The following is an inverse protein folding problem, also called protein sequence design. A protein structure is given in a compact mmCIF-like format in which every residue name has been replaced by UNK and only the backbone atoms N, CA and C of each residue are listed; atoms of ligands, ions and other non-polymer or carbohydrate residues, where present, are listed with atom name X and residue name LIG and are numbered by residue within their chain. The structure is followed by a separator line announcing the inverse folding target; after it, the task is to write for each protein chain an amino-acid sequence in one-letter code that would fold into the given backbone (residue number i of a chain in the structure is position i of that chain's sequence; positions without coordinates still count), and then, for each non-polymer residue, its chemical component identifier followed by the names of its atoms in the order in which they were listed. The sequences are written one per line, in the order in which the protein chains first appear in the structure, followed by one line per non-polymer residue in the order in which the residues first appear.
data_IF_738113656456
#
_entry.id   IF_738113656456
#
_cell.length_a   1.000
_cell.length_b   1.000
_cell.length_c   1.000
_cell.angle_alpha   90.00
_cell.angle_beta   90.00
_cell.angle_gamma   90.00
#
_symmetry.space_group_name_H-M   'P 1'
#
loop_
_entity.id
_entity.type
_entity.pdbx_description
1 polymer ?
#
# COMPACT_ATOMS: atom_id res chain seq x y z
N UNK A 1 14.26 -1.48 41.37
CA UNK A 1 13.06 -1.46 40.06
C UNK A 1 13.66 -0.54 39.06
N UNK A 2 13.75 -1.37 37.69
CA UNK A 2 14.37 -0.56 36.47
C UNK A 2 13.03 0.17 35.98
N UNK A 3 13.45 1.18 35.83
CA UNK A 3 11.82 2.13 35.15
C UNK A 3 11.45 1.63 33.78
N UNK A 4 10.37 2.04 33.57
CA UNK A 4 9.34 1.31 32.47
C UNK A 4 10.20 1.26 31.48
N UNK A 5 10.29 0.97 30.40
CA UNK A 5 10.78 0.60 29.16
C UNK A 5 10.18 2.50 28.35
N UNK A 6 10.44 3.54 28.21
CA UNK A 6 10.05 4.46 27.42
C UNK A 6 9.26 3.63 26.03
N UNK A 7 8.25 3.03 26.15
CA UNK A 7 7.08 3.06 24.68
C UNK A 7 7.42 4.63 23.92
N UNK A 8 8.44 4.66 22.99
CA UNK A 8 8.13 5.99 22.04
C UNK A 8 7.05 5.76 21.31
N UNK A 9 5.94 6.87 21.87
CA UNK A 9 5.18 7.14 20.53
C UNK A 9 5.79 7.04 19.63
N UNK A 10 4.85 5.99 18.85
CA UNK A 10 5.11 6.08 17.35
C UNK A 10 4.17 6.57 16.41
N UNK A 11 5.08 7.80 15.88
CA UNK A 11 4.14 8.89 14.45
C UNK A 11 4.48 8.37 13.51
N UNK A 12 3.30 8.60 12.56
CA UNK A 12 2.96 8.09 11.25
C UNK A 12 2.71 9.70 10.61
N UNK A 13 2.77 9.91 9.65
CA UNK A 13 2.45 10.49 7.94
C UNK A 13 1.52 9.80 7.67
N UNK A 14 0.10 10.72 7.56
CA UNK A 14 -0.53 10.08 6.91
C UNK A 14 -1.39 11.36 5.85
N UNK A 15 -1.17 11.07 4.50
CA UNK A 15 -1.24 12.17 3.65
C UNK A 15 -2.88 12.23 2.80
N UNK A 16 -3.34 12.75 2.75
CA UNK A 16 -4.74 13.48 2.28
C UNK A 16 -4.87 14.52 1.67
N UNK A 17 -5.74 14.46 0.60
CA UNK A 17 -6.00 15.56 -0.37
C UNK A 17 -6.94 16.94 0.23
N UNK A 18 -6.50 17.91 -0.01
CA UNK A 18 -7.69 18.66 0.31
C UNK A 18 -8.48 18.76 -0.28
N UNK A 19 -9.98 19.22 0.47
CA UNK A 19 -10.92 19.10 -0.24
C UNK A 19 -11.68 17.65 -0.24
N UNK A 20 -11.22 16.74 0.55
CA UNK A 20 -11.73 15.42 0.38
C UNK A 20 -12.30 15.13 1.28
N UNK A 21 -13.36 14.93 1.55
CA UNK A 21 -14.70 14.45 2.54
C UNK A 21 -14.48 13.23 2.79
N UNK A 22 -14.08 12.18 2.02
CA UNK A 22 -14.08 10.74 1.53
C UNK A 22 -13.19 10.52 2.84
N UNK A 23 -11.41 10.72 2.18
CA UNK A 23 -10.71 10.92 2.82
C UNK A 23 -10.61 11.55 3.98
N UNK A 24 -11.00 12.42 4.30
CA UNK A 24 -11.11 12.99 6.09
C UNK A 24 -11.53 12.16 6.42
N UNK A 25 -13.12 11.70 6.52
CA UNK A 25 -13.72 10.90 7.10
C UNK A 25 -12.78 9.76 7.74
N UNK A 26 -12.53 8.77 6.58
CA UNK A 26 -11.62 7.62 7.06
C UNK A 26 -10.78 7.97 7.94
N UNK A 27 -9.58 8.75 7.00
CA UNK A 27 -8.65 8.95 7.97
C UNK A 27 -9.04 9.55 9.90
N UNK A 28 -10.60 10.28 9.91
CA UNK A 28 -10.44 10.83 11.23
C UNK A 28 -10.90 8.95 11.99
N UNK A 29 -11.61 8.50 11.52
CA UNK A 29 -12.02 6.95 11.54
C UNK A 29 -10.32 5.80 12.43
N UNK A 30 -9.79 6.18 11.17
CA UNK A 30 -8.31 4.91 11.23
C UNK A 30 -6.74 6.22 12.60
N UNK A 31 -7.08 7.33 12.48
CA UNK A 31 -6.91 8.34 13.41
C UNK A 31 -6.83 7.82 15.12
N UNK A 32 -7.87 7.61 15.23
CA UNK A 32 -8.71 7.39 16.13
C UNK A 32 -8.48 5.83 16.72
N UNK A 33 -8.75 5.06 16.07
CA UNK A 33 -8.15 3.74 16.07
C UNK A 33 -6.99 3.41 16.10
N UNK A 34 -5.92 3.95 15.30
CA UNK A 34 -4.46 4.08 16.15
C UNK A 34 -4.03 4.68 17.27
N UNK A 35 -4.37 5.60 17.33
CA UNK A 35 -4.30 6.46 19.28
C UNK A 35 -4.59 4.93 20.27
N UNK A 36 -5.79 4.58 20.21
CA UNK A 36 -6.36 3.64 20.94
C UNK A 36 -5.20 2.40 21.34
N UNK A 37 -4.04 2.02 20.45
CA UNK A 37 -2.72 1.55 20.59
C UNK A 37 -1.61 2.17 20.40
N UNK A 38 -1.63 3.54 20.55
CA UNK A 38 -0.58 4.48 21.25
C UNK A 38 0.52 4.40 19.86
N UNK A 39 -0.13 4.34 18.79
CA UNK A 39 0.43 5.29 17.53
C UNK A 39 -0.36 6.31 16.78
N UNK A 40 0.46 7.52 17.12
CA UNK A 40 -0.06 8.92 16.37
C UNK A 40 0.13 8.93 15.10
N UNK A 41 -1.13 9.41 15.06
CA UNK A 41 -1.20 10.32 13.31
C UNK A 41 -0.89 11.55 12.73
N UNK A 42 0.46 11.93 12.39
CA UNK A 42 0.27 13.46 11.70
C UNK A 42 -0.13 13.57 10.63
N UNK A 43 -1.75 13.91 10.42
CA UNK A 43 -2.12 14.36 9.34
C UNK A 43 -1.84 15.39 8.18
N UNK A 44 -1.31 15.60 7.10
CA UNK A 44 -0.98 16.26 6.21
C UNK A 44 -2.12 16.34 5.46
N UNK A 45 -2.51 17.46 5.20
CA UNK A 45 -3.78 17.92 4.31
C UNK A 45 -2.68 18.45 3.38
N UNK A 46 -2.74 18.36 1.77
CA UNK A 46 -1.83 18.70 1.28
C UNK A 46 -2.80 19.02 -0.49
N UNK A 47 -2.82 20.20 -1.34
CA UNK A 47 -3.04 20.73 -2.50
C UNK A 47 -3.05 19.34 -3.65
N UNK A 48 -3.84 19.68 -4.31
CA UNK A 48 -4.05 18.10 -5.08
C UNK A 48 -2.61 18.31 -6.38
N UNK A 49 -1.81 19.34 -6.37
CA UNK A 49 -0.26 18.84 -7.42
C UNK A 49 0.69 18.22 -6.76
N UNK A 50 0.60 19.05 -5.00
CA UNK A 50 1.56 18.32 -3.68
C UNK A 50 1.44 16.90 -3.73
N UNK A 51 -0.36 16.35 -3.66
CA UNK A 51 -0.47 14.92 -3.34
C UNK A 51 0.23 14.00 -4.16
N UNK A 52 -0.07 14.34 -5.48
CA UNK A 52 0.83 13.65 -6.84
C UNK A 52 2.25 13.77 -6.50
N UNK A 53 2.88 14.96 -6.28
CA UNK A 53 4.92 14.79 -6.01
C UNK A 53 5.17 14.02 -4.86
N UNK A 54 4.28 14.03 -3.73
CA UNK A 54 4.58 12.84 -2.45
C UNK A 54 4.26 11.76 -2.85
N UNK A 55 2.74 11.08 -3.90
CA UNK A 55 3.10 9.85 -4.15
C UNK A 55 4.12 9.35 -4.96
N UNK A 56 4.71 10.57 -5.93
CA UNK A 56 5.60 10.17 -6.94
C UNK A 56 7.33 9.94 -5.94
N UNK A 57 7.52 10.64 -4.71
CA UNK A 57 8.65 10.48 -4.00
C UNK A 57 8.57 9.59 -2.94
N UNK A 58 7.62 8.89 -2.58
CA UNK A 58 7.11 7.95 -1.15
C UNK A 58 7.25 8.58 -0.01
N UNK A 59 6.91 10.03 -0.12
CA UNK A 59 7.43 10.95 1.52
C UNK A 59 5.96 10.88 1.90
N UNK A 60 5.64 9.58 2.51
CA UNK A 60 4.24 9.23 3.13
C UNK A 60 4.35 8.33 4.32
N UNK A 61 3.47 7.91 4.74
CA UNK A 61 3.70 6.73 6.01
C UNK A 61 2.47 6.18 5.50
N UNK A 62 1.59 6.81 5.45
CA UNK A 62 0.21 6.14 5.05
C UNK A 62 -0.42 6.98 4.25
N UNK A 63 -0.83 6.35 2.23
CA UNK A 63 -1.44 7.18 1.47
C UNK A 63 -2.28 6.07 0.94
N UNK A 64 -3.60 7.21 0.40
CA UNK A 64 -4.65 5.92 -0.67
C UNK A 64 -4.15 5.52 -1.60
N UNK A 65 -4.71 4.44 -1.48
CA UNK A 65 -4.90 3.59 -3.23
C UNK A 65 -6.18 3.27 -3.57
N UNK A 66 -6.21 2.52 -4.45
CA UNK A 66 -7.19 1.16 -4.77
C UNK A 66 -6.99 1.19 -6.28
N UNK A 67 -7.55 -0.55 -6.42
CA UNK A 67 -7.38 -1.21 -7.12
C UNK A 67 -8.33 -0.08 -8.32
N UNK A 68 -8.17 -1.25 -9.72
CA UNK A 68 -8.58 -0.60 -11.00
C UNK A 68 -9.45 -1.71 -11.04
N UNK A 69 -10.07 -2.42 -10.23
CA UNK A 69 -11.48 -3.56 -10.82
C UNK A 69 -11.43 -3.84 -12.17
N UNK A 70 -12.32 -4.75 -12.59
CA UNK A 70 -12.51 -5.46 -14.05
C UNK A 70 -12.50 -4.20 -15.23
N UNK A 71 -11.77 -4.57 -16.01
CA UNK A 71 -11.09 -5.81 -16.54
C UNK A 71 -9.09 -5.81 -15.98
N UNK A 72 -8.82 -5.36 -15.09
CA UNK A 72 -7.42 -4.60 -14.83
C UNK A 72 -7.05 -5.23 -14.09
N UNK A 73 -7.44 -5.40 -12.86
CA UNK A 73 -7.32 -6.56 -11.49
C UNK A 73 -7.21 -8.05 -11.83
N UNK A 74 -6.02 -8.70 -11.33
CA UNK A 74 -5.33 -8.49 -10.58
C UNK A 74 -4.01 -7.95 -11.64
N UNK A 75 -3.96 -8.66 -13.51
CA UNK A 75 -2.74 -8.74 -13.94
C UNK A 75 -2.33 -7.24 -14.52
N UNK A 76 -3.19 -6.01 -15.28
CA UNK A 76 -2.83 -4.91 -15.26
C UNK A 76 -2.45 -4.10 -14.18
N UNK A 77 -3.05 -4.14 -13.31
CA UNK A 77 -2.91 -3.63 -12.01
C UNK A 77 -1.57 -3.89 -11.07
N UNK A 78 -1.54 -4.77 -11.19
CA UNK A 78 -0.11 -5.45 -10.17
C UNK A 78 1.14 -5.09 -11.02
N UNK A 79 1.04 -5.36 -12.69
CA UNK A 79 2.18 -4.86 -13.29
C UNK A 79 2.36 -3.30 -13.21
N UNK A 80 1.66 -2.39 -13.13
CA UNK A 80 1.39 -1.19 -12.92
C UNK A 80 2.67 -0.85 -11.41
N UNK A 81 2.47 -1.60 -10.91
CA UNK A 81 3.81 -1.25 -9.57
C UNK A 81 5.30 -1.23 -9.92
N UNK A 82 5.79 -1.69 -11.20
CA UNK A 82 6.92 -0.90 -11.60
C UNK A 82 7.01 -0.06 -12.47
N UNK A 83 5.61 0.97 -12.51
CA UNK A 83 5.82 2.51 -12.62
C UNK A 83 6.15 3.81 -11.86
N UNK A 84 6.74 4.68 -11.91
CA UNK A 84 6.78 5.35 -10.96
C UNK A 84 5.59 6.69 -10.51
N UNK A 85 4.75 6.25 -11.52
CA UNK A 85 3.26 7.66 -11.55
C UNK A 85 2.22 6.53 -10.80
N UNK A 86 2.42 5.10 -10.05
CA UNK A 86 1.65 4.65 -9.08
C UNK A 86 2.38 4.41 -7.83
N UNK A 87 1.58 4.99 -6.74
CA UNK A 87 2.23 4.90 -5.45
C UNK A 87 2.74 3.86 -5.14
N UNK A 88 2.52 2.38 -5.33
CA UNK A 88 2.80 1.44 -5.31
C UNK A 88 4.25 1.23 -5.81
N UNK A 89 4.94 2.20 -6.68
CA UNK A 89 6.37 1.75 -6.93
C UNK A 89 7.53 2.28 -5.78
N UNK A 90 6.59 3.69 -4.80
CA UNK A 90 7.49 4.01 -4.13
C UNK A 90 7.31 2.96 -2.73
N UNK A 91 6.07 2.41 -2.76
CA UNK A 91 5.54 1.85 -1.26
C UNK A 91 5.85 0.53 -1.56
N UNK A 92 6.89 0.08 -2.68
CA UNK A 92 7.20 -1.70 -2.60
C UNK A 92 9.04 -1.37 -2.55
N UNK A 93 9.33 -0.26 -2.65
CA UNK A 93 10.44 0.17 -3.43
C UNK A 93 11.69 -0.22 -2.14
N UNK A 94 11.22 -0.67 -1.11
CA UNK A 94 12.85 -1.23 0.25
C UNK A 94 11.94 -2.57 0.80
N UNK A 95 11.16 -2.95 -0.12
CA UNK A 95 10.62 -4.66 0.15
C UNK A 95 11.80 -5.39 0.15
N UNK A 96 12.41 -6.40 1.23
CA UNK A 96 13.10 -7.06 1.23
C UNK A 96 12.89 -8.83 1.14
N UNK A 97 13.58 -9.45 0.77
CA UNK A 97 13.18 -11.08 0.69
C UNK A 97 12.46 -10.92 1.72
N UNK A 98 11.45 -12.33 1.76
CA UNK A 98 11.09 -13.19 0.18
C UNK A 98 10.83 -12.84 -0.51
N UNK A 99 9.80 -11.27 -0.85
CA UNK A 99 9.61 -11.23 -1.77
C UNK A 99 10.14 -9.27 -2.36
N UNK A 100 10.75 -8.85 -2.98
CA UNK A 100 11.72 -8.18 -3.40
C UNK A 100 10.76 -7.63 -4.34
N UNK A 101 10.37 -6.27 -5.01
CA UNK A 101 9.93 -5.82 -5.88
C UNK A 101 10.26 -6.41 -7.09
N UNK A 102 11.59 -6.85 -7.62
CA UNK A 102 12.03 -7.64 -9.06
C UNK A 102 11.71 -8.91 -8.97
N UNK A 103 11.38 -9.68 -7.73
CA UNK A 103 10.65 -10.89 -7.04
C UNK A 103 9.61 -11.18 -7.79
N UNK A 104 8.93 -10.16 -7.10
CA UNK A 104 7.56 -9.78 -7.89
C UNK A 104 6.75 -9.48 -8.93
N UNK A 105 7.66 -8.83 -9.97
CA UNK A 105 7.50 -8.61 -11.40
C UNK A 105 7.95 -9.51 -11.92
N UNK A 106 8.92 -10.79 -11.59
CA UNK A 106 9.29 -11.63 -12.13
C UNK A 106 8.12 -12.91 -12.12
N UNK A 107 7.70 -12.81 -11.12
CA UNK A 107 6.38 -13.52 -10.70
C UNK A 107 4.89 -13.51 -11.35
N UNK A 108 5.34 -12.24 -12.07
CA UNK A 108 3.69 -11.49 -12.16
C UNK A 108 4.30 -11.67 -14.05
N UNK A 109 5.04 -11.52 -14.52
CA UNK A 109 5.78 -11.80 -15.82
C UNK A 109 5.44 -13.65 -16.06
N UNK A 110 5.99 -14.28 -15.39
CA UNK A 110 5.86 -15.85 -15.64
C UNK A 110 4.27 -16.11 -15.38
N UNK A 111 3.03 -15.94 -14.60
CA UNK A 111 2.09 -15.86 -14.45
C UNK A 111 1.07 -15.25 -16.02
N UNK A 112 1.82 -13.91 -16.64
CA UNK A 112 0.64 -13.91 -17.77
C UNK A 112 1.27 -14.30 -19.12
N UNK A 113 2.43 -15.10 -19.12
CA UNK A 113 3.22 -16.12 -20.13
C UNK A 113 2.22 -17.26 -20.18
N UNK A 114 1.77 -17.41 -18.83
CA UNK A 114 1.15 -18.78 -18.97
C UNK A 114 0.14 -19.70 -19.56
N UNK A 115 -0.50 -20.49 -20.18
CA UNK A 115 -1.55 -21.27 -20.55
C UNK A 115 -2.50 -21.66 -20.09
N UNK A 116 -2.02 -22.54 -18.87
CA UNK A 116 -2.62 -23.58 -18.04
C UNK A 116 -3.44 -22.71 -17.26
N UNK A 117 -4.73 -23.08 -17.11
CA UNK A 117 -5.52 -22.15 -16.49
C UNK A 117 -5.71 -23.04 -14.65
N UNK A 118 -5.04 -24.13 -14.65
CA UNK A 118 -4.91 -24.41 -12.95
C UNK A 118 -3.75 -23.96 -12.67
N UNK A 119 -2.75 -24.05 -13.05
CA UNK A 119 -1.20 -23.20 -13.48
C UNK A 119 -1.54 -22.07 -12.86
N UNK A 120 -2.46 -21.07 -14.00
CA UNK A 120 -2.49 -19.69 -13.75
C UNK A 120 -2.85 -19.22 -12.40
N UNK A 121 -3.81 -19.32 -11.48
CA UNK A 121 -4.45 -19.95 -10.82
C UNK A 121 -3.81 -20.08 -9.56
N UNK A 122 -2.77 -21.12 -9.59
CA UNK A 122 -1.86 -21.06 -8.28
C UNK A 122 -1.06 -20.40 -8.39
N UNK A 123 -0.23 -19.83 -9.66
CA UNK A 123 0.61 -18.62 -9.33
C UNK A 123 0.21 -17.22 -9.01
N UNK A 124 -1.34 -17.21 -9.37
CA UNK A 124 -1.82 -16.05 -8.80
C UNK A 124 -2.14 -16.22 -7.21
N UNK A 125 -2.37 -16.78 -6.89
CA UNK A 125 -2.80 -17.45 -5.45
C UNK A 125 -1.28 -16.83 -4.64
N UNK A 126 -0.21 -17.51 -5.07
CA UNK A 126 0.94 -17.61 -4.95
C UNK A 126 1.06 -15.92 -4.62
N UNK A 127 0.90 -15.09 -5.72
CA UNK A 127 1.60 -13.83 -5.40
C UNK A 127 0.86 -13.14 -4.78
N UNK A 128 -0.48 -13.31 -4.34
CA UNK A 128 -1.27 -12.68 -3.96
C UNK A 128 -0.97 -12.45 -2.08
N UNK A 129 -1.05 -14.17 -2.07
CA UNK A 129 -0.32 -14.58 -0.88
C UNK A 129 0.92 -14.42 -0.20
N UNK A 130 2.19 -13.94 -1.26
CA UNK A 130 3.15 -13.04 -0.96
C UNK A 130 3.01 -11.95 -0.46
N UNK A 131 2.28 -10.57 -1.48
CA UNK A 131 1.83 -9.93 -1.20
C UNK A 131 1.06 -9.43 0.17
N UNK A 132 0.52 -10.32 0.84
CA UNK A 132 -0.50 -9.79 1.83
C UNK A 132 0.53 -10.43 2.67
N UNK A 133 1.21 -11.17 2.90
CA UNK A 133 2.08 -11.51 3.72
C UNK A 133 2.98 -10.14 4.15
N UNK A 134 3.34 -9.48 3.34
CA UNK A 134 4.36 -8.11 3.62
C UNK A 134 4.05 -6.89 3.98
N UNK A 135 2.94 -7.10 4.35
CA UNK A 135 1.35 -6.01 4.87
C UNK A 135 1.42 -4.73 4.23
N UNK A 136 1.79 -4.45 3.23
CA UNK A 136 2.09 -3.29 2.60
C UNK A 136 0.89 -2.56 2.41
N UNK A 137 -0.35 -3.23 2.54
CA UNK A 137 -1.52 -2.48 2.57
C UNK A 137 -2.79 -2.92 3.85
N UNK A 138 -2.87 -1.94 4.18
CA UNK A 138 -4.65 -2.18 5.05
C UNK A 138 -5.80 -1.95 4.24
N UNK A 139 -6.33 -3.01 3.62
CA UNK A 139 -7.40 -3.00 2.94
C UNK A 139 -8.80 -2.47 3.90
N UNK A 140 -9.18 -1.93 3.17
CA UNK A 140 -10.85 -1.20 4.16
C UNK A 140 -12.11 -1.59 3.43
N UNK A 141 -12.35 -1.61 1.93
CA UNK A 141 -13.83 -1.93 1.66
C UNK A 141 -12.88 -2.28 0.38
N UNK A 142 -14.30 -3.10 -0.73
CA UNK A 142 -14.19 -3.11 -1.81
C UNK A 142 -15.63 -3.02 -2.70
N UNK A 143 -15.49 -3.06 -3.73
CA UNK A 143 -16.93 -3.17 -4.36
C UNK A 143 -17.54 -4.47 -4.83
#
# INVERSE_FOLDING_TARGET
MSAPEQCKTRTVDFVIKLDDPEMAAVEDDIREDLAKIGIKVNTRLVEPEEYIKIEENGDYNLFFTRSWGAPYDPHTYLKSWENNAHVEYSATANLQPPLTREILMEKIKKVQEQLDQATIRSMWKEILQDIHEQAIFLPLWGT
#
